data_IF_747717056813
#
_entry.id   IF_747717056813
#
_cell.length_a   1.000
_cell.length_b   1.000
_cell.length_c   1.000
_cell.angle_alpha   90.00
_cell.angle_beta   90.00
_cell.angle_gamma   90.00
#
_symmetry.space_group_name_H-M   'P 1'
#
loop_
_entity.id
_entity.type
_entity.pdbx_description
1 polymer ?
#
# COMPACT_ATOMS: atom_id res chain seq x y z
N UNK A 1 28.43 -30.87 -25.00
CA UNK A 1 27.87 -29.37 -25.29
C UNK A 1 26.64 -29.42 -24.26
N UNK A 2 27.19 -28.88 -22.55
CA UNK A 2 26.28 -28.91 -21.65
C UNK A 2 25.68 -27.97 -21.75
N UNK A 3 24.11 -27.44 -22.15
CA UNK A 3 23.90 -26.43 -21.74
C UNK A 3 23.37 -25.99 -20.66
N UNK A 4 23.81 -24.88 -19.64
CA UNK A 4 23.96 -24.78 -18.22
C UNK A 4 22.06 -23.31 -18.56
N UNK A 5 21.46 -23.86 -17.89
CA UNK A 5 19.70 -22.99 -17.75
C UNK A 5 20.04 -22.40 -16.54
N UNK A 6 20.33 -21.31 -17.29
CA UNK A 6 20.80 -19.84 -16.06
C UNK A 6 19.35 -18.98 -15.45
N UNK A 7 18.73 -19.81 -14.78
CA UNK A 7 17.17 -18.74 -13.90
C UNK A 7 18.01 -17.32 -13.91
N UNK A 8 17.45 -16.67 -14.89
CA UNK A 8 17.79 -14.84 -14.74
C UNK A 8 17.34 -14.36 -13.21
N UNK A 9 16.35 -15.38 -12.39
CA UNK A 9 16.01 -15.04 -10.93
C UNK A 9 16.28 -14.76 -9.61
N UNK A 10 18.16 -15.32 -10.06
CA UNK A 10 18.53 -15.13 -8.32
C UNK A 10 19.26 -14.23 -8.19
N UNK A 11 19.41 -12.79 -8.90
CA UNK A 11 19.62 -11.46 -8.66
C UNK A 11 18.41 -10.40 -8.35
N UNK A 12 17.59 -10.88 -7.36
CA UNK A 12 16.85 -10.37 -5.91
C UNK A 12 17.91 -9.94 -4.58
N UNK A 13 18.65 -9.60 -4.85
CA UNK A 13 20.08 -8.98 -3.71
C UNK A 13 18.84 -8.00 -3.74
N UNK A 14 18.66 -7.77 -1.69
CA UNK A 14 17.40 -7.13 -1.23
C UNK A 14 18.70 -5.36 -0.63
N UNK A 15 18.26 -4.48 -1.52
CA UNK A 15 19.06 -3.14 -1.33
C UNK A 15 18.17 -2.36 -1.04
N UNK A 16 16.69 -2.43 0.04
CA UNK A 16 16.00 -1.45 0.81
C UNK A 16 16.41 -0.08 1.07
N UNK A 17 17.67 0.37 0.74
CA UNK A 17 18.14 0.83 1.58
C UNK A 17 18.97 2.20 0.51
N UNK A 18 18.59 2.17 -1.10
CA UNK A 18 18.63 3.21 -1.08
C UNK A 18 18.00 4.46 -1.28
N UNK A 19 17.99 5.88 -1.04
CA UNK A 19 17.63 7.14 -0.99
C UNK A 19 16.32 7.22 -2.25
N UNK A 20 15.50 7.63 -2.57
CA UNK A 20 14.66 7.51 -3.71
C UNK A 20 14.85 8.46 -4.14
N UNK A 21 15.80 8.62 -5.57
CA UNK A 21 16.16 9.42 -6.65
C UNK A 21 15.06 10.06 -6.64
N UNK A 22 15.07 11.44 -6.69
CA UNK A 22 14.31 11.85 -7.25
C UNK A 22 12.83 11.55 -8.34
N UNK A 23 13.21 10.66 -9.33
CA UNK A 23 12.50 10.10 -10.24
C UNK A 23 11.00 9.46 -9.82
N UNK A 24 11.09 9.40 -8.22
CA UNK A 24 9.59 8.47 -7.59
C UNK A 24 8.82 9.86 -7.14
N UNK A 25 9.02 11.01 -7.33
CA UNK A 25 8.30 11.96 -6.92
C UNK A 25 7.45 12.82 -8.16
N UNK A 26 7.97 12.38 -9.65
CA UNK A 26 7.13 13.21 -10.85
C UNK A 26 6.51 11.91 -11.05
N UNK A 27 6.44 10.88 -10.53
CA UNK A 27 5.62 10.13 -11.09
C UNK A 27 4.04 9.81 -10.04
N UNK A 28 4.42 10.27 -8.37
CA UNK A 28 3.85 10.46 -7.66
C UNK A 28 2.80 11.64 -8.14
N UNK A 29 3.53 12.58 -8.07
CA UNK A 29 2.71 13.84 -8.54
C UNK A 29 1.71 13.63 -9.78
N UNK A 30 2.14 12.80 -10.32
CA UNK A 30 1.41 12.28 -12.28
C UNK A 30 0.69 11.35 -12.06
N UNK A 31 0.32 10.96 -10.72
CA UNK A 31 -0.98 9.52 -10.27
C UNK A 31 -1.55 10.45 -9.41
N UNK A 32 -1.87 11.78 -8.84
CA UNK A 32 -2.81 12.47 -8.20
C UNK A 32 -2.83 12.00 -6.41
N UNK A 33 -1.24 11.40 -6.61
CA UNK A 33 -1.26 10.97 -4.97
C UNK A 33 -0.49 11.82 -3.89
N UNK A 34 -1.20 12.53 -3.10
CA UNK A 34 -0.80 13.37 -2.19
C UNK A 34 -0.01 12.33 -1.41
N UNK A 35 1.68 12.86 -0.73
CA UNK A 35 2.41 12.17 0.18
C UNK A 35 1.46 11.62 1.27
N UNK A 36 1.93 10.43 1.76
CA UNK A 36 1.31 10.13 3.17
C UNK A 36 1.52 11.11 3.99
N UNK A 37 0.24 11.74 4.72
CA UNK A 37 0.75 12.32 6.41
C UNK A 37 1.92 12.26 6.59
N UNK A 38 3.05 13.16 7.20
CA UNK A 38 3.86 12.63 8.10
C UNK A 38 3.16 12.84 9.63
N UNK A 39 3.30 12.04 10.16
CA UNK A 39 2.89 11.94 11.70
C UNK A 39 3.66 12.78 12.45
N UNK A 40 3.58 13.82 13.44
CA UNK A 40 4.39 13.98 14.39
C UNK A 40 4.66 13.33 15.87
N UNK A 41 5.75 13.20 16.21
CA UNK A 41 5.96 12.34 17.82
C UNK A 41 4.56 12.64 18.60
N UNK A 42 4.39 13.86 18.78
CA UNK A 42 3.61 14.44 19.90
C UNK A 42 1.83 13.97 19.26
N UNK A 43 1.61 13.74 17.81
CA UNK A 43 0.44 13.05 17.17
C UNK A 43 0.16 11.73 17.19
N UNK A 44 1.50 10.94 17.39
CA UNK A 44 1.38 9.91 17.50
C UNK A 44 0.89 8.86 18.92
N UNK A 45 1.38 9.67 20.20
CA UNK A 45 1.43 9.40 21.34
C UNK A 45 -0.60 10.43 21.63
N UNK A 46 -1.10 11.43 21.08
CA UNK A 46 -2.11 11.26 20.77
C UNK A 46 -3.20 9.97 20.58
N UNK A 47 -3.02 9.49 19.32
CA UNK A 47 -3.14 8.67 18.80
C UNK A 47 -3.16 6.82 19.38
N UNK A 48 -2.31 7.14 20.21
CA UNK A 48 -1.95 5.81 21.10
C UNK A 48 -2.94 5.77 22.33
N UNK A 49 -2.89 6.92 22.86
CA UNK A 49 -3.65 7.23 23.95
C UNK A 49 -5.33 7.49 23.76
N UNK A 50 -5.50 7.75 22.44
CA UNK A 50 -6.69 7.35 21.97
C UNK A 50 -7.36 6.13 21.85
N UNK A 51 -5.93 4.94 21.43
CA UNK A 51 -6.51 3.74 21.26
C UNK A 51 -6.70 4.00 19.67
N UNK A 52 -6.44 4.71 19.29
CA UNK A 52 -6.30 4.47 17.26
C UNK A 52 -4.98 3.84 16.97
N UNK A 53 -4.05 3.30 18.04
CA UNK A 53 -2.80 3.41 17.22
C UNK A 53 -2.21 2.19 18.11
N UNK A 54 -1.93 1.26 18.06
CA UNK A 54 -1.20 0.10 18.92
C UNK A 54 0.10 -0.65 17.81
N UNK A 55 1.11 -0.56 18.85
CA UNK A 55 2.63 -1.18 18.89
C UNK A 55 2.41 -2.77 18.75
N UNK A 56 2.80 -3.55 18.23
CA UNK A 56 3.09 -5.02 19.20
C UNK A 56 4.41 -5.36 19.39
N UNK A 57 4.58 -6.70 19.83
CA UNK A 57 6.02 -6.70 20.11
C UNK A 57 7.16 -6.87 19.26
N UNK A 58 7.09 -6.46 18.32
CA UNK A 58 7.99 -6.99 17.00
C UNK A 58 8.28 -5.51 17.05
N UNK A 59 7.20 -4.40 17.63
CA UNK A 59 7.97 -2.47 17.21
C UNK A 59 6.93 -2.15 15.98
N UNK A 60 6.05 -2.73 15.19
CA UNK A 60 5.38 -2.74 13.90
C UNK A 60 3.81 -1.87 14.14
N UNK A 61 3.46 -0.47 14.11
CA UNK A 61 2.75 0.29 14.00
C UNK A 61 1.20 -0.88 13.66
N UNK A 62 0.25 -1.01 14.21
CA UNK A 62 -0.83 -0.40 13.74
C UNK A 62 -2.27 0.21 14.03
N UNK A 63 -2.56 0.32 12.97
CA UNK A 63 -4.13 1.71 13.37
C UNK A 63 -5.13 0.74 13.53
N UNK A 64 -6.02 1.01 14.53
CA UNK A 64 -7.60 0.55 14.67
C UNK A 64 -8.28 0.78 13.33
N UNK A 65 -8.37 -0.72 12.63
CA UNK A 65 -9.17 0.21 11.53
C UNK A 65 -10.51 0.61 11.61
N UNK A 66 -11.03 1.52 11.12
CA UNK A 66 -12.00 1.92 11.72
C UNK A 66 -13.28 1.62 10.35
N UNK A 67 -13.97 0.55 11.70
CA UNK A 67 -15.05 -0.50 10.99
C UNK A 67 -16.05 -0.52 10.09
N UNK A 68 -16.20 1.36 9.81
CA UNK A 68 -17.01 1.89 9.21
C UNK A 68 -17.16 1.83 7.22
N UNK A 69 -15.39 2.13 7.30
CA UNK A 69 -15.56 2.48 5.65
C UNK A 69 -15.60 1.07 4.83
N UNK A 70 -14.96 0.48 5.20
CA UNK A 70 -14.86 -1.35 3.84
C UNK A 70 -16.61 -2.25 4.20
N UNK A 71 -17.11 -1.83 4.74
CA UNK A 71 -18.68 -2.32 4.30
C UNK A 71 -19.00 -2.81 3.00
N UNK A 72 -18.76 -3.36 2.07
CA UNK A 72 -18.47 -3.97 0.89
C UNK A 72 -19.69 -3.45 -0.51
N UNK A 73 -19.08 -2.38 -1.19
CA UNK A 73 -19.81 -2.15 -2.48
C UNK A 73 -19.38 -3.28 -3.02
N UNK A 74 -20.35 -4.24 -3.12
CA UNK A 74 -20.25 -5.38 -4.51
C UNK A 74 -20.76 -4.78 -5.96
N UNK A 75 -19.81 -4.40 -6.79
CA UNK A 75 -20.47 -4.66 -8.03
C UNK A 75 -21.06 -5.54 -8.84
N UNK A 76 -22.14 -5.85 -8.94
CA UNK A 76 -22.45 -6.88 -9.96
C UNK A 76 -23.29 -6.62 -10.93
N UNK A 77 -22.08 -7.19 -12.21
CA UNK A 77 -22.66 -6.45 -13.41
C UNK A 77 -24.55 -7.48 -14.13
N UNK A 78 -25.25 -6.31 -14.06
CA UNK A 78 -26.42 -6.49 -14.83
C UNK A 78 -26.59 -6.87 -16.25
N UNK A 79 -27.29 -8.25 -16.09
CA UNK A 79 -27.50 -8.75 -17.90
C UNK A 79 -28.41 -7.51 -18.57
N UNK A 80 -28.01 -7.05 -19.66
CA UNK A 80 -29.02 -6.09 -20.49
C UNK A 80 -29.82 -7.15 -21.27
N UNK A 81 -31.02 -6.87 -21.54
CA UNK A 81 -31.88 -7.71 -22.53
C UNK A 81 -32.37 -6.78 -23.52
N UNK A 82 -31.22 -6.84 -24.69
CA UNK A 82 -31.36 -6.19 -25.89
C UNK A 82 -32.54 -6.55 -26.09
N UNK A 83 -33.48 -5.88 -26.10
CA UNK A 83 -34.70 -5.65 -27.31
C UNK A 83 -34.56 -5.91 -28.37
N UNK A 84 -35.45 -7.18 -28.93
CA UNK A 84 -34.97 -6.99 -30.53
C UNK A 84 -35.91 -6.20 -31.17
N UNK A 85 -35.78 -5.26 -31.75
CA UNK A 85 -36.69 -4.04 -32.83
C UNK A 85 -35.91 -4.72 -34.22
#
# INVERSE_FOLDING_TARGET
MSDESRNPNDNLDENFNDPPSDDMGDRLERLGGEPAPAITPEEFERLQKAGQVHIDSRGRVRTARRSGAEAGVSLRKRRAWYGRA
#
